data_IF_986436355402
#
_entry.id   IF_986436355402
#
_cell.length_a   1.000
_cell.length_b   1.000
_cell.length_c   1.000
_cell.angle_alpha   90.00
_cell.angle_beta   90.00
_cell.angle_gamma   90.00
#
_symmetry.space_group_name_H-M   'P 1'
#
loop_
_entity.id
_entity.type
_entity.pdbx_description
1 polymer ?
#
# COMPACT_ATOMS: atom_id res chain seq x y z
N UNK A 1 -1.35 13.31 1.16
CA UNK A 1 -0.67 12.46 0.11
C UNK A 1 -1.08 12.94 -1.52
N UNK A 2 -0.51 13.98 -2.58
CA UNK A 2 -1.25 14.49 -3.50
C UNK A 2 -0.65 13.52 -4.44
N UNK A 3 0.19 12.64 -4.49
CA UNK A 3 0.85 11.86 -5.78
C UNK A 3 0.17 10.54 -5.97
N UNK A 4 -0.60 9.74 -4.48
CA UNK A 4 -1.06 8.59 -4.97
C UNK A 4 -2.57 8.83 -4.51
N UNK A 5 -3.13 10.07 -4.56
CA UNK A 5 -4.56 10.11 -4.86
C UNK A 5 -5.10 9.45 -6.06
N UNK A 6 -5.77 8.73 -5.36
CA UNK A 6 -6.57 8.07 -6.61
C UNK A 6 -6.13 6.69 -6.92
N UNK A 7 -5.29 6.68 -6.34
CA UNK A 7 -4.12 6.04 -7.09
C UNK A 7 -4.72 3.81 -6.10
N UNK A 8 -4.90 2.93 -6.30
CA UNK A 8 -5.09 1.64 -5.38
C UNK A 8 -3.63 1.41 -4.61
N UNK A 9 -3.96 0.78 -3.81
CA UNK A 9 -3.18 -0.08 -2.50
C UNK A 9 -3.41 -1.45 -2.39
N UNK A 10 -2.87 -2.25 -2.85
CA UNK A 10 -3.13 -3.68 -2.75
C UNK A 10 -1.92 -4.41 -2.07
N UNK A 11 -2.36 -5.12 -0.99
CA UNK A 11 -1.52 -5.74 -0.33
C UNK A 11 -1.35 -7.03 -1.08
N UNK A 12 0.06 -7.84 -1.15
CA UNK A 12 0.06 -9.02 -1.28
C UNK A 12 0.53 -10.00 -0.33
N UNK A 13 -0.53 -11.06 0.34
CA UNK A 13 -0.30 -11.75 1.02
C UNK A 13 0.79 -13.07 0.85
N UNK A 14 1.00 -13.33 -0.51
CA UNK A 14 1.72 -14.45 -0.65
C UNK A 14 3.38 -13.73 -0.82
N UNK A 15 2.95 -12.27 -1.67
CA UNK A 15 4.49 -12.17 -2.19
C UNK A 15 5.12 -10.86 -1.26
N UNK A 16 4.30 -10.57 0.06
CA UNK A 16 5.18 -9.73 0.80
C UNK A 16 5.46 -8.22 0.69
N UNK A 17 4.41 -7.90 -0.42
CA UNK A 17 4.83 -6.44 -0.71
C UNK A 17 3.17 -5.72 -0.80
N UNK A 18 3.41 -4.53 -0.96
CA UNK A 18 2.12 -3.31 -1.38
C UNK A 18 2.32 -3.28 -2.87
N UNK A 19 1.16 -3.26 -4.01
CA UNK A 19 1.49 -2.67 -5.10
C UNK A 19 0.34 -1.23 -5.34
N UNK A 20 1.28 -0.80 -5.71
CA UNK A 20 0.28 0.82 -6.39
C UNK A 20 0.13 0.67 -7.21
N UNK A 21 -1.06 0.85 -7.76
CA UNK A 21 -1.59 0.53 -9.30
C UNK A 21 -2.55 2.32 -9.15
N UNK A 22 -1.41 2.33 -10.34
CA UNK A 22 -1.73 4.22 -10.57
C UNK A 22 -3.19 3.90 -11.69
N UNK A 23 -3.92 4.63 -11.33
CA UNK A 23 -5.40 4.49 -11.81
C UNK A 23 -5.24 6.43 -12.94
N UNK A 24 -5.86 6.35 -13.55
CA UNK A 24 -6.47 7.25 -14.55
C UNK A 24 -7.34 7.20 -15.70
N UNK A 25 -8.54 8.02 -15.57
CA UNK A 25 -9.92 8.13 -16.14
C UNK A 25 -10.79 6.57 -15.96
N UNK A 26 -10.85 6.00 -14.44
CA UNK A 26 -11.05 4.18 -14.50
C UNK A 26 -9.77 3.46 -15.08
N UNK A 27 -8.97 3.68 -15.64
CA UNK A 27 -8.19 2.61 -16.00
C UNK A 27 -6.67 2.74 -15.77
N UNK A 28 -5.93 1.14 -15.53
CA UNK A 28 -4.30 1.21 -14.99
C UNK A 28 -3.58 1.97 -15.98
N UNK A 29 -2.75 2.52 -15.86
CA UNK A 29 -2.42 3.24 -16.61
C UNK A 29 -0.58 2.80 -16.09
N UNK A 30 -0.48 1.94 -15.21
CA UNK A 30 1.22 1.82 -14.33
C UNK A 30 0.78 0.36 -12.91
N UNK A 31 1.90 -0.01 -12.60
CA UNK A 31 1.71 -0.63 -11.65
C UNK A 31 3.33 -0.73 -10.89
N UNK A 32 3.47 -0.23 -9.35
CA UNK A 32 4.97 -0.48 -9.04
C UNK A 32 4.69 -0.67 -7.53
N UNK A 33 5.30 -2.23 -7.32
CA UNK A 33 5.61 -2.83 -6.04
C UNK A 33 6.82 -2.00 -5.02
N UNK A 34 5.51 -1.53 -4.10
CA UNK A 34 6.18 -0.85 -3.17
C UNK A 34 6.23 -1.33 -2.02
N UNK A 35 7.54 -1.23 -0.56
CA UNK A 35 7.43 -1.45 0.56
C UNK A 35 7.53 -3.23 0.21
N UNK A 36 8.51 -3.69 -0.41
CA UNK A 36 8.93 -5.37 -0.36
C UNK A 36 9.63 -5.96 1.03
N UNK A 37 9.67 -6.80 1.18
CA UNK A 37 9.99 -7.84 2.11
C UNK A 37 9.33 -7.12 3.67
N UNK A 38 8.57 -6.59 3.34
CA UNK A 38 7.44 -5.90 4.89
C UNK A 38 7.02 -7.65 5.73
N UNK A 39 6.95 -8.64 5.04
CA UNK A 39 6.23 -9.59 5.70
C UNK A 39 4.65 -10.00 5.12
N UNK A 40 3.51 -11.05 5.30
CA UNK A 40 2.53 -10.80 4.92
C UNK A 40 1.90 -10.05 5.56
N UNK A 41 1.25 -9.40 4.31
CA UNK A 41 0.37 -7.94 3.94
C UNK A 41 -0.96 -8.54 4.50
N UNK A 42 -1.81 -8.12 5.55
CA UNK A 42 -3.20 -8.35 5.88
C UNK A 42 -4.58 -7.58 5.41
N UNK A 43 -3.60 -5.81 5.85
CA UNK A 43 -4.60 -4.76 6.12
C UNK A 43 -3.86 -3.15 5.24
N UNK A 44 -4.15 -2.78 4.61
CA UNK A 44 -3.92 -1.83 4.08
C UNK A 44 -4.66 -0.46 3.99
N UNK A 45 -4.45 0.82 4.61
CA UNK A 45 -5.86 1.40 4.70
C UNK A 45 -4.86 2.50 4.90
N UNK A 46 -5.64 3.58 4.57
CA UNK A 46 -5.81 5.51 4.89
C UNK A 46 -6.28 6.21 5.98
N UNK A 47 -5.60 6.24 6.68
CA UNK A 47 -5.89 6.97 8.14
C UNK A 47 -6.55 8.57 7.81
N UNK A 48 -7.26 9.16 8.96
CA UNK A 48 -8.04 10.03 8.46
C UNK A 48 -7.15 11.74 8.75
N UNK A 49 -5.70 10.74 9.15
CA UNK A 49 -4.57 11.72 8.86
C UNK A 49 -4.20 12.37 7.86
N UNK A 50 -4.30 10.77 6.78
CA UNK A 50 -3.90 10.68 5.65
C UNK A 50 -2.78 10.00 5.20
N UNK A 51 -2.01 9.22 6.03
CA UNK A 51 -1.49 8.42 5.93
C UNK A 51 -1.74 7.27 5.63
N UNK A 52 -0.32 6.10 5.06
CA UNK A 52 -1.19 4.75 4.88
C UNK A 52 -0.70 3.84 6.05
N UNK A 53 -1.27 2.62 6.57
CA UNK A 53 -1.43 2.04 8.10
C UNK A 53 -0.77 0.64 7.16
N UNK A 54 -0.37 -0.22 7.20
CA UNK A 54 -0.17 -1.30 6.75
C UNK A 54 -0.02 -2.53 7.94
N UNK A 55 -0.72 -3.48 7.85
CA UNK A 55 -1.05 -4.34 9.20
C UNK A 55 -0.20 -5.63 8.39
N UNK A 56 0.65 -6.26 9.19
CA UNK A 56 1.32 -7.85 9.00
C UNK A 56 1.37 -8.09 9.89
N UNK A 57 1.09 -9.82 9.23
CA UNK A 57 0.62 -10.55 10.47
C UNK A 57 2.04 -11.53 11.21
N UNK A 58 2.87 -11.27 10.75
CA UNK A 58 4.01 -11.82 11.41
C UNK A 58 5.63 -11.21 11.46
N UNK A 59 5.78 -10.06 12.17
CA UNK A 59 5.76 -10.43 13.66
C UNK A 59 4.34 -9.57 14.56
N UNK A 60 3.17 -9.39 13.40
CA UNK A 60 2.27 -8.72 14.12
C UNK A 60 2.01 -7.49 14.38
N UNK A 61 2.67 -6.52 13.65
CA UNK A 61 2.94 -4.86 13.29
C UNK A 61 1.88 -4.39 12.50
N UNK A 62 1.60 -3.41 13.08
CA UNK A 62 1.49 -1.91 12.06
C UNK A 62 2.62 -0.95 11.64
N UNK A 63 2.69 -0.68 10.50
CA UNK A 63 3.63 0.60 10.05
C UNK A 63 2.71 1.54 9.37
N UNK A 64 3.19 2.85 9.60
CA UNK A 64 2.76 4.29 9.16
C UNK A 64 4.22 4.22 8.16
N UNK A 65 3.13 4.01 6.93
CA UNK A 65 4.22 4.49 5.48
C UNK A 65 3.94 5.90 5.34
N UNK A 66 5.34 6.68 5.20
CA UNK A 66 5.20 7.99 4.60
C UNK A 66 6.32 8.07 3.33
N UNK A 67 5.58 8.56 2.29
CA UNK A 67 6.55 8.40 1.21
C UNK A 67 7.31 10.02 1.25
N UNK A 68 8.34 9.90 0.96
CA UNK A 68 9.62 10.98 0.78
C UNK A 68 9.07 11.71 -0.64
#
# INVERSE_FOLDING_TARGET
YPAWKGNLLVGSLRFNYVNRVIMQNNKVVGQEKILMNIGRTRNVEMGRDGYIYVGIENPGTVFRVRPM
#
